data_IF_762696293083
#
_entry.id   IF_762696293083
#
_cell.length_a   1.000
_cell.length_b   1.000
_cell.length_c   1.000
_cell.angle_alpha   90.00
_cell.angle_beta   90.00
_cell.angle_gamma   90.00
#
_symmetry.space_group_name_H-M   'P 1'
#
loop_
_entity.id
_entity.type
_entity.pdbx_description
1 polymer ?
#
# COMPACT_ATOMS: atom_id res chain seq x y z
N UNK A 1 61.21 -26.45 -28.24
CA UNK A 1 60.55 -25.81 -29.29
C UNK A 1 58.69 -25.99 -30.11
N UNK A 2 58.92 -27.57 -29.94
CA UNK A 2 57.13 -28.02 -30.47
C UNK A 2 56.03 -27.29 -29.48
N UNK A 3 56.35 -27.21 -28.40
CA UNK A 3 55.22 -27.28 -27.90
C UNK A 3 54.71 -25.79 -27.19
N UNK A 4 55.54 -25.11 -27.84
CA UNK A 4 55.11 -23.33 -28.26
C UNK A 4 54.41 -23.33 -29.59
N UNK A 5 54.72 -23.67 -30.53
CA UNK A 5 54.13 -23.88 -31.86
C UNK A 5 52.63 -24.22 -31.35
N UNK A 6 52.54 -25.17 -31.05
CA UNK A 6 50.74 -25.77 -30.50
C UNK A 6 50.49 -25.27 -30.14
N UNK A 7 50.77 -24.45 -28.72
CA UNK A 7 49.99 -23.09 -28.09
C UNK A 7 49.37 -22.10 -29.18
N UNK A 8 50.31 -21.93 -29.71
CA UNK A 8 50.00 -20.59 -30.89
C UNK A 8 48.88 -21.20 -32.19
N UNK A 9 48.97 -22.50 -32.30
CA UNK A 9 48.03 -22.88 -33.54
C UNK A 9 46.88 -22.66 -32.78
N UNK A 10 46.92 -23.42 -31.35
CA UNK A 10 45.57 -23.51 -30.62
C UNK A 10 44.69 -22.05 -29.96
N UNK A 11 45.61 -21.51 -29.84
CA UNK A 11 45.56 -19.87 -29.99
C UNK A 11 44.57 -19.23 -31.29
N UNK A 12 44.92 -19.44 -32.22
CA UNK A 12 44.27 -19.03 -33.67
C UNK A 12 43.08 -19.61 -34.09
N UNK A 13 42.89 -21.15 -33.70
CA UNK A 13 41.77 -21.75 -33.64
C UNK A 13 40.83 -21.41 -33.14
N UNK A 14 40.84 -21.11 -31.52
CA UNK A 14 40.48 -20.49 -31.20
C UNK A 14 39.31 -19.46 -31.11
N UNK A 15 40.32 -18.50 -31.42
CA UNK A 15 39.83 -17.39 -32.17
C UNK A 15 39.07 -17.30 -33.27
N UNK A 16 39.88 -17.63 -34.12
CA UNK A 16 38.85 -18.25 -35.49
C UNK A 16 37.18 -18.51 -35.54
N UNK A 17 37.50 -19.99 -34.79
CA UNK A 17 35.93 -20.04 -33.89
C UNK A 17 34.89 -19.44 -33.26
N UNK A 18 35.75 -18.36 -32.61
CA UNK A 18 35.21 -17.58 -31.97
C UNK A 18 34.61 -16.36 -32.83
N UNK A 19 35.62 -15.99 -34.03
CA UNK A 19 35.29 -15.28 -34.96
C UNK A 19 34.26 -15.60 -36.11
N UNK A 20 34.02 -16.83 -36.48
CA UNK A 20 33.59 -17.35 -37.16
C UNK A 20 31.68 -18.24 -36.82
N UNK A 21 32.07 -17.89 -35.81
CA UNK A 21 30.76 -18.07 -34.96
C UNK A 21 30.24 -16.75 -34.55
N UNK A 22 31.30 -15.62 -34.63
CA UNK A 22 30.28 -14.30 -33.76
C UNK A 22 29.66 -13.65 -35.43
N UNK A 23 30.14 -13.70 -36.61
CA UNK A 23 29.66 -13.05 -37.99
C UNK A 23 28.13 -14.09 -38.66
N UNK A 24 28.14 -15.16 -37.87
CA UNK A 24 27.25 -16.23 -38.00
C UNK A 24 25.88 -16.12 -37.48
N UNK A 25 26.12 -15.38 -35.86
CA UNK A 25 24.70 -15.21 -35.38
C UNK A 25 24.90 -12.86 -35.56
N UNK A 26 24.06 -13.15 -37.21
CA UNK A 26 23.59 -12.20 -37.11
C UNK A 26 22.01 -12.17 -35.96
N UNK A 27 22.06 -11.35 -34.56
CA UNK A 27 21.36 -11.64 -33.35
C UNK A 27 20.69 -10.41 -34.26
N UNK A 28 19.55 -10.80 -34.48
CA UNK A 28 18.50 -10.45 -34.44
C UNK A 28 17.58 -10.35 -33.22
N UNK A 29 18.25 -9.52 -32.02
CA UNK A 29 18.01 -8.84 -31.03
C UNK A 29 16.36 -9.26 -31.50
N UNK A 30 15.21 -10.48 -30.64
CA UNK A 30 14.36 -10.84 -30.56
C UNK A 30 13.88 -9.78 -29.54
N UNK A 31 12.52 -9.28 -29.85
CA UNK A 31 11.76 -8.15 -29.01
C UNK A 31 11.38 -8.74 -27.52
N UNK A 32 12.09 -9.82 -26.99
CA UNK A 32 12.27 -10.33 -25.83
C UNK A 32 12.58 -8.77 -24.69
N UNK A 33 13.42 -7.89 -24.64
CA UNK A 33 13.44 -6.66 -23.48
C UNK A 33 12.34 -5.90 -23.81
N UNK A 34 11.68 -5.44 -24.42
CA UNK A 34 10.60 -5.26 -24.20
C UNK A 34 9.45 -5.88 -23.00
N UNK A 35 9.79 -6.45 -23.81
CA UNK A 35 8.23 -7.73 -23.01
C UNK A 35 8.82 -7.89 -21.82
N UNK A 36 10.33 -8.05 -21.61
CA UNK A 36 10.65 -8.71 -19.77
C UNK A 36 10.50 -7.29 -19.33
N UNK A 37 10.91 -5.88 -19.53
CA UNK A 37 10.77 -4.93 -19.30
C UNK A 37 9.11 -4.18 -19.00
N UNK A 38 8.52 -4.72 -19.75
CA UNK A 38 6.87 -5.19 -19.78
C UNK A 38 6.27 -5.77 -18.43
N UNK A 39 6.62 -6.81 -18.60
CA UNK A 39 6.10 -8.05 -17.35
C UNK A 39 6.81 -7.65 -16.07
N UNK A 40 8.33 -7.03 -15.67
CA UNK A 40 8.71 -6.51 -14.36
C UNK A 40 7.68 -5.35 -14.09
N UNK A 41 7.90 -4.36 -15.07
CA UNK A 41 7.10 -3.32 -14.78
C UNK A 41 5.45 -3.50 -14.76
N UNK A 42 4.91 -4.50 -14.93
CA UNK A 42 3.36 -5.02 -14.62
C UNK A 42 3.51 -5.91 -13.30
N UNK A 43 4.31 -6.39 -12.70
CA UNK A 43 4.12 -7.26 -11.49
C UNK A 43 4.65 -6.17 -10.22
N UNK A 44 5.65 -5.08 -10.79
CA UNK A 44 6.07 -4.19 -9.87
C UNK A 44 4.34 -3.15 -9.83
N UNK A 45 3.96 -2.99 -10.55
CA UNK A 45 2.78 -2.17 -10.39
C UNK A 45 1.63 -2.93 -9.73
N UNK A 46 1.69 -4.18 -10.08
CA UNK A 46 0.03 -5.20 -9.55
C UNK A 46 0.70 -4.76 -7.70
N UNK A 47 2.17 -5.15 -7.66
CA UNK A 47 2.66 -5.09 -6.18
C UNK A 47 2.57 -3.84 -5.47
N UNK A 48 2.51 -2.65 -6.10
CA UNK A 48 2.08 -1.50 -5.44
C UNK A 48 1.15 -1.34 -4.84
N UNK A 49 0.06 -1.73 -5.79
CA UNK A 49 -1.36 -1.78 -5.97
C UNK A 49 -1.91 -2.48 -5.16
N UNK A 50 -1.34 -3.86 -4.19
CA UNK A 50 -1.44 -4.27 -3.51
C UNK A 50 -1.37 -3.92 -1.84
N UNK A 51 -0.14 -3.64 -2.30
CA UNK A 51 0.45 -2.94 -0.87
C UNK A 51 -0.08 -1.54 -0.73
N UNK A 52 -0.67 -1.01 -1.62
CA UNK A 52 -1.67 0.02 -0.85
C UNK A 52 -2.71 -0.46 -0.68
N UNK A 53 -3.47 -1.21 -1.09
CA UNK A 53 -5.24 -2.26 -0.46
C UNK A 53 -4.89 -2.87 1.00
N UNK A 54 -3.51 -2.78 1.02
CA UNK A 54 -3.47 -3.99 2.60
C UNK A 54 -3.35 -2.40 3.40
N UNK A 55 -2.44 -1.47 3.10
CA UNK A 55 -2.08 0.01 4.38
C UNK A 55 -3.36 0.79 4.10
N UNK A 56 -4.49 0.51 3.34
CA UNK A 56 -5.61 1.46 3.25
C UNK A 56 -6.28 0.26 4.26
N UNK A 57 -6.62 -0.99 4.20
CA UNK A 57 -7.29 -1.96 5.15
C UNK A 57 -6.75 -1.89 6.46
N UNK A 58 -5.79 -2.04 6.43
CA UNK A 58 -5.24 -1.62 7.73
C UNK A 58 -5.29 -0.47 8.82
N UNK A 59 -5.26 0.94 8.02
CA UNK A 59 -5.49 2.62 8.00
C UNK A 59 -6.98 2.43 8.81
N UNK A 60 -7.88 1.53 8.10
CA UNK A 60 -9.32 1.57 8.17
C UNK A 60 -9.92 0.87 9.18
N UNK A 61 -9.36 -0.17 9.88
CA UNK A 61 -9.22 -1.31 10.90
C UNK A 61 -8.95 -0.62 12.23
N UNK A 62 -7.48 -0.21 12.00
CA UNK A 62 -6.71 0.63 13.03
C UNK A 62 -8.16 1.73 13.48
N UNK A 63 -8.32 2.26 12.44
CA UNK A 63 -9.77 3.76 12.72
C UNK A 63 -10.47 2.86 13.65
N UNK A 64 -11.28 1.85 12.85
CA UNK A 64 -12.44 0.95 13.95
C UNK A 64 -12.13 0.71 15.41
N UNK A 65 -10.89 0.16 15.83
CA UNK A 65 -10.27 -0.30 17.03
C UNK A 65 -10.56 0.60 17.83
N UNK A 66 -9.72 2.38 17.20
CA UNK A 66 -9.65 3.20 17.88
C UNK A 66 -10.99 3.59 18.23
N UNK A 67 -12.20 3.56 17.41
CA UNK A 67 -13.55 3.85 17.80
C UNK A 67 -13.82 3.13 18.82
N UNK A 68 -13.60 1.78 18.61
CA UNK A 68 -14.53 0.92 19.69
C UNK A 68 -13.54 1.42 21.56
N UNK A 69 -12.58 1.54 21.34
CA UNK A 69 -11.80 1.81 22.40
C UNK A 69 -12.29 3.27 22.97
N UNK A 70 -12.64 4.23 22.30
CA UNK A 70 -13.51 5.02 22.77
C UNK A 70 -15.03 4.87 23.18
N UNK A 71 -15.58 3.94 22.47
CA UNK A 71 -16.63 4.16 23.26
C UNK A 71 -16.72 3.03 24.43
N UNK A 72 -15.71 2.35 24.46
CA UNK A 72 -15.40 1.52 26.08
C UNK A 72 -14.88 3.18 26.70
N UNK A 73 -13.98 3.74 26.76
CA UNK A 73 -13.62 4.95 27.51
C UNK A 73 -14.99 5.73 27.80
N UNK A 74 -16.24 6.10 26.93
CA UNK A 74 -17.09 6.36 27.39
C UNK A 74 -17.81 5.65 28.25
N UNK A 75 -18.06 4.33 28.06
CA UNK A 75 -18.61 3.44 29.01
C UNK A 75 -18.54 3.91 30.60
N UNK A 76 -17.33 3.55 30.69
CA UNK A 76 -16.49 4.01 32.01
C UNK A 76 -16.62 5.44 31.90
N UNK A 77 -17.13 6.34 31.70
CA UNK A 77 -16.88 7.74 31.98
C UNK A 77 -15.66 8.54 31.87
N UNK A 78 -14.77 7.86 31.48
CA UNK A 78 -13.03 8.33 30.85
C UNK A 78 -13.28 9.22 29.71
N UNK A 79 -14.04 10.43 29.63
CA UNK A 79 -13.94 10.96 28.93
C UNK A 79 -12.49 11.85 28.13
N UNK A 80 -11.49 11.64 29.07
CA UNK A 80 -10.00 12.08 28.52
C UNK A 80 -9.23 11.06 27.51
N UNK A 81 -9.31 9.71 27.64
CA UNK A 81 -9.03 8.41 26.90
C UNK A 81 -10.13 8.39 25.74
N UNK A 82 -11.23 8.92 25.93
CA UNK A 82 -12.32 8.55 24.85
C UNK A 82 -11.56 10.08 23.43
N UNK A 83 -11.36 11.17 23.93
CA UNK A 83 -11.30 12.13 23.23
C UNK A 83 -9.86 11.73 22.58
N UNK A 84 -8.90 10.83 23.04
CA UNK A 84 -7.54 10.51 23.16
C UNK A 84 -7.53 9.38 21.80
N UNK A 85 -8.50 8.37 21.89
CA UNK A 85 -8.93 7.05 20.79
C UNK A 85 -9.41 7.90 19.64
N UNK A 86 -10.33 8.79 19.78
CA UNK A 86 -11.34 9.50 18.82
C UNK A 86 -10.20 10.18 17.67
N UNK A 87 -9.30 10.91 18.34
CA UNK A 87 -8.16 11.30 17.70
C UNK A 87 -7.27 10.90 16.88
N UNK A 88 -6.85 9.46 17.27
CA UNK A 88 -6.22 8.63 17.09
C UNK A 88 -6.94 7.34 15.94
N UNK A 89 -7.66 7.82 15.94
CA UNK A 89 -9.25 6.87 15.15
C UNK A 89 -9.35 7.84 13.82
N UNK A 90 -9.00 9.05 14.12
CA UNK A 90 -8.92 10.63 13.05
C UNK A 90 -7.96 10.22 12.14
N UNK A 91 -6.71 10.22 12.65
CA UNK A 91 -5.16 10.53 11.89
C UNK A 91 -5.36 8.94 11.36
N UNK A 92 -5.77 7.79 12.02
CA UNK A 92 -5.86 6.79 11.11
C UNK A 92 -6.97 6.76 9.93
N UNK A 93 -7.81 7.46 10.02
CA UNK A 93 -9.05 7.67 9.00
C UNK A 93 -8.75 8.74 7.76
N UNK A 94 -7.85 9.60 8.13
CA UNK A 94 -7.37 10.52 7.47
C UNK A 94 -6.40 10.04 6.72
N UNK A 95 -5.67 8.81 6.70
CA UNK A 95 -4.80 7.95 6.28
C UNK A 95 -5.27 7.23 4.89
N UNK A 96 -6.14 6.53 6.15
CA UNK A 96 -6.73 6.04 5.03
C UNK A 96 -7.58 6.54 3.45
N UNK A 97 -8.31 7.45 3.95
CA UNK A 97 -8.59 9.02 2.84
C UNK A 97 -7.55 8.67 1.59
N UNK A 98 -6.50 8.93 2.40
CA UNK A 98 -5.15 9.63 1.47
C UNK A 98 -4.55 8.66 0.63
N UNK A 99 -4.79 7.13 1.17
CA UNK A 99 -4.64 6.38 0.13
C UNK A 99 -6.06 5.55 -0.63
N UNK A 100 -7.06 6.37 -0.05
CA UNK A 100 -8.38 5.93 -1.06
C UNK A 100 -8.40 6.64 -2.54
N UNK A 101 -9.30 6.07 -3.03
CA UNK A 101 -9.51 6.41 -4.51
C UNK A 101 -11.08 6.51 -4.99
N UNK A 102 -11.33 7.64 -5.90
CA UNK A 102 -13.24 7.11 -6.46
C UNK A 102 -14.21 7.67 -5.11
N UNK A 103 -14.45 5.67 -5.21
CA UNK A 103 -15.72 6.02 -4.89
C UNK A 103 -15.94 5.64 -3.04
N UNK A 104 -14.81 4.94 -2.79
CA UNK A 104 -14.93 5.09 -1.38
C UNK A 104 -13.71 6.39 -0.42
N UNK A 105 -13.51 6.84 -1.41
CA UNK A 105 -12.40 8.46 -0.36
C UNK A 105 -13.65 9.47 -0.67
N UNK A 106 -14.81 9.27 -1.52
CA UNK A 106 -16.47 10.35 -0.84
C UNK A 106 -17.06 9.89 -0.10
N UNK A 107 -16.48 8.39 0.10
CA UNK A 107 -17.51 7.98 1.75
C UNK A 107 -16.97 8.00 3.11
N UNK A 108 -15.31 8.39 2.78
CA UNK A 108 -14.46 8.29 4.09
C UNK A 108 -14.21 9.94 4.44
N UNK A 109 -14.74 10.74 3.20
CA UNK A 109 -14.96 12.15 3.81
C UNK A 109 -16.05 13.03 4.88
N UNK A 110 -17.23 12.19 4.44
CA UNK A 110 -18.14 12.92 5.39
C UNK A 110 -18.18 11.77 6.62
N UNK A 111 -17.79 10.47 6.75
CA UNK A 111 -16.85 10.08 7.94
C UNK A 111 -16.03 10.72 8.81
N UNK A 112 -15.10 11.45 8.19
CA UNK A 112 -13.95 11.94 8.32
C UNK A 112 -14.19 13.42 9.27
N UNK A 113 -15.55 14.17 8.58
CA UNK A 113 -16.15 15.21 8.86
C UNK A 113 -16.42 14.62 10.38
N UNK A 114 -17.65 13.73 10.67
CA UNK A 114 -18.35 13.28 11.52
C UNK A 114 -17.20 12.63 13.01
N UNK A 115 -16.24 11.86 12.61
CA UNK A 115 -15.01 12.30 13.62
C UNK A 115 -14.59 13.48 13.69
N UNK A 116 -14.55 14.54 13.39
CA UNK A 116 -14.06 15.53 13.91
C UNK A 116 -15.08 16.39 14.69
N UNK A 117 -16.16 16.25 14.30
CA UNK A 117 -17.07 16.93 14.87
C UNK A 117 -17.46 15.78 16.39
N UNK A 118 -17.21 14.80 16.57
CA UNK A 118 -17.16 14.27 17.33
C UNK A 118 -15.86 14.54 18.76
N UNK A 119 -15.14 15.07 18.11
CA UNK A 119 -14.06 14.94 18.76
C UNK A 119 -14.24 16.43 19.33
N UNK A 120 -14.71 17.35 18.82
CA UNK A 120 -15.36 18.76 19.47
C UNK A 120 -16.47 18.21 20.51
N UNK A 121 -17.70 17.15 20.09
CA UNK A 121 -18.41 17.32 21.51
C UNK A 121 -18.10 16.43 22.61
N UNK A 122 -16.85 15.73 22.30
CA UNK A 122 -16.16 14.97 23.63
C UNK A 122 -15.33 15.87 24.43
N UNK A 123 -14.56 17.24 23.95
CA UNK A 123 -14.08 17.71 24.25
C UNK A 123 -14.87 19.20 25.19
N UNK A 124 -16.20 18.84 25.13
CA UNK A 124 -17.26 19.98 25.34
C UNK A 124 -18.01 18.71 26.57
N UNK A 125 -17.85 17.83 26.86
CA UNK A 125 -18.31 16.89 27.81
C UNK A 125 -19.98 16.59 27.24
N UNK A 126 -20.31 16.47 25.83
CA UNK A 126 -21.83 16.90 25.41
C UNK A 126 -22.18 15.27 25.38
N UNK A 127 -23.07 14.79 25.51
CA UNK A 127 -23.83 13.77 26.11
C UNK A 127 -24.41 12.90 24.02
N UNK A 128 -24.33 14.23 22.99
CA UNK A 128 -24.48 13.27 22.07
C UNK A 128 -22.93 13.08 21.54
N UNK A 129 -21.83 12.87 22.22
CA UNK A 129 -20.56 12.38 21.45
C UNK A 129 -20.62 10.77 21.30
N UNK A 130 -21.58 10.23 22.40
CA UNK A 130 -21.50 8.62 22.41
C UNK A 130 -22.39 8.60 21.56
N UNK A 131 -22.83 9.01 20.90
CA UNK A 131 -23.92 8.41 19.90
C UNK A 131 -23.28 8.82 18.48
N UNK A 132 -22.62 9.47 18.26
CA UNK A 132 -21.36 10.01 17.74
C UNK A 132 -20.63 9.14 17.44
N UNK A 133 -19.67 8.81 18.23
CA UNK A 133 -18.87 7.62 18.56
C UNK A 133 -19.68 6.39 17.92
N UNK A 134 -20.72 6.18 18.51
CA UNK A 134 -20.92 5.03 17.48
C UNK A 134 -21.85 4.62 16.22
N UNK A 135 -22.37 6.04 15.47
CA UNK A 135 -22.94 6.31 14.44
C UNK A 135 -21.25 6.02 13.39
N UNK A 136 -20.13 6.38 13.68
CA UNK A 136 -18.98 6.24 13.43
C UNK A 136 -18.67 5.34 12.93
N UNK A 137 -18.26 4.65 14.04
CA UNK A 137 -17.97 2.70 14.04
C UNK A 137 -19.36 2.06 12.98
N UNK A 138 -19.95 2.30 13.38
CA UNK A 138 -21.25 1.56 11.99
C UNK A 138 -20.79 2.09 10.99
N UNK A 139 -20.43 3.33 10.89
CA UNK A 139 -20.28 3.76 9.53
C UNK A 139 -19.31 3.44 8.77
N UNK A 140 -18.02 2.93 9.36
CA UNK A 140 -16.80 2.61 9.04
C UNK A 140 -17.01 1.02 9.05
N UNK A 141 -17.56 0.26 9.72
CA UNK A 141 -18.10 -1.32 10.02
C UNK A 141 -18.54 -1.47 8.20
N UNK A 142 -19.50 -0.65 7.71
CA UNK A 142 -20.32 -0.68 6.47
C UNK A 142 -19.41 -0.46 5.57
N UNK A 143 -18.14 0.45 5.45
CA UNK A 143 -17.07 0.60 4.69
C UNK A 143 -16.73 -0.37 4.30
N UNK A 144 -16.20 -0.96 5.50
CA UNK A 144 -15.03 -2.45 5.81
C UNK A 144 -15.82 -3.64 5.02
N UNK A 145 -16.93 -3.86 5.27
CA UNK A 145 -17.79 -4.89 5.37
C UNK A 145 -18.26 -5.10 3.70
N UNK A 146 -18.22 -3.71 2.48
CA UNK A 146 -18.19 -3.45 1.48
C UNK A 146 -16.77 -4.39 0.46
#
# INVERSE_FOLDING_TARGET
MIKTFFWLVFSVITFGMGYYFGEKQSFHLPHSFSGIQSEISSQTSHLDHTIKGIRLWMALNDSKDHLTLASAALDEKNFGSAVNEVKEARTKLEKAEGLSQGELKKQLRPLNQLISETEVSLAQLNPKAKKQVESAKQTLEKIISK
#
